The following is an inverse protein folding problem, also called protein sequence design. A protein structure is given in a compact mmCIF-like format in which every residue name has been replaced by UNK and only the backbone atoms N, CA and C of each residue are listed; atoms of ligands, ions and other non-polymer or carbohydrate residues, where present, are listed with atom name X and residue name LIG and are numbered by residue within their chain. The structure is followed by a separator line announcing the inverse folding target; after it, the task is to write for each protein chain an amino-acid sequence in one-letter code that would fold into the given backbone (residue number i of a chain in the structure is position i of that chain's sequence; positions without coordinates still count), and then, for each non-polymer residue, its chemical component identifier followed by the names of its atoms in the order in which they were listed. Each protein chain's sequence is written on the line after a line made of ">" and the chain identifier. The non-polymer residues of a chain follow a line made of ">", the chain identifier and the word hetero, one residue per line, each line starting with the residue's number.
data_IF_213011762617
#
_entry.id   IF_213011762617
#
_cell.length_a   1.000
_cell.length_b   1.000
_cell.length_c   1.000
_cell.angle_alpha   90.00
_cell.angle_beta   90.00
_cell.angle_gamma   90.00
#
_symmetry.space_group_name_H-M   'P 1'
#
loop_
_entity.id
_entity.type
_entity.pdbx_description
1 polymer ?
#
# COMPACT_ATOMS: atom_id res chain seq x y z
N UNK A 1 -6.75 -18.87 15.34
CA UNK A 1 -5.46 -17.73 15.56
C UNK A 1 -5.28 -17.72 13.95
N UNK A 2 -5.87 -16.25 13.60
CA UNK A 2 -5.69 -15.76 12.51
C UNK A 2 -4.22 -15.50 12.23
N UNK A 3 -3.42 -16.23 11.46
CA UNK A 3 -1.81 -16.12 11.46
C UNK A 3 -1.56 -14.87 10.19
N UNK A 4 -1.75 -13.31 11.32
CA UNK A 4 -1.02 -12.03 10.10
C UNK A 4 -0.30 -11.98 9.19
N UNK A 5 -0.76 -11.94 7.67
CA UNK A 5 -0.26 -11.63 6.76
C UNK A 5 1.31 -11.00 6.91
N UNK A 6 1.53 -9.98 7.12
CA UNK A 6 2.93 -9.73 7.78
C UNK A 6 3.98 -10.35 7.95
N UNK A 7 3.40 -11.43 8.99
CA UNK A 7 4.30 -12.56 9.65
C UNK A 7 4.10 -13.38 8.33
N UNK A 8 3.49 -13.94 7.63
CA UNK A 8 3.05 -15.13 6.73
C UNK A 8 4.30 -14.73 5.40
N UNK A 9 4.18 -12.96 5.29
CA UNK A 9 4.69 -12.84 4.02
C UNK A 9 6.62 -12.92 4.72
N UNK A 10 6.62 -12.67 6.30
CA UNK A 10 7.74 -12.26 6.43
C UNK A 10 8.87 -13.76 6.66
N UNK A 11 8.07 -14.95 7.14
CA UNK A 11 8.51 -16.05 6.62
C UNK A 11 9.05 -16.72 5.49
N UNK A 12 8.36 -15.95 3.95
CA UNK A 12 8.63 -16.03 2.82
C UNK A 12 9.94 -15.45 2.23
N UNK A 13 10.59 -14.33 3.13
CA UNK A 13 11.85 -13.78 2.82
C UNK A 13 12.86 -14.09 3.79
N UNK A 14 13.08 -15.34 3.35
CA UNK A 14 14.47 -16.21 3.80
C UNK A 14 15.66 -14.86 3.79
N UNK A 15 16.76 -15.02 4.60
CA UNK A 15 17.84 -14.32 4.97
C UNK A 15 19.02 -14.50 3.16
N UNK A 16 18.88 -15.31 2.51
CA UNK A 16 18.85 -15.77 1.75
C UNK A 16 18.03 -15.20 0.22
N UNK A 17 17.08 -14.96 0.36
CA UNK A 17 16.32 -14.56 -0.67
C UNK A 17 16.81 -12.99 -0.54
N UNK A 18 16.50 -12.13 0.89
CA UNK A 18 17.10 -11.20 1.07
C UNK A 18 18.53 -10.74 0.65
N UNK A 19 19.08 -11.50 0.66
CA UNK A 19 20.48 -11.58 0.00
C UNK A 19 21.01 -11.38 -1.34
N UNK A 20 20.14 -12.52 -2.10
CA UNK A 20 20.07 -12.05 -3.39
C UNK A 20 19.22 -10.95 -4.07
N UNK A 21 18.26 -10.48 -3.01
CA UNK A 21 17.58 -9.21 -3.74
C UNK A 21 18.39 -7.71 -3.28
N UNK A 22 19.52 -8.10 -2.08
CA UNK A 22 20.87 -7.41 -2.13
C UNK A 22 21.13 -6.78 -3.56
N UNK A 23 22.11 -8.20 -3.31
CA UNK A 23 22.62 -8.33 -4.96
C UNK A 23 22.19 -7.71 -6.05
N UNK A 24 20.40 -7.80 -6.13
CA UNK A 24 20.20 -8.11 -7.42
C UNK A 24 20.09 -6.23 -7.34
N UNK A 25 19.80 -5.45 -6.48
CA UNK A 25 19.46 -3.90 -6.39
C UNK A 25 20.96 -3.36 -5.83
N UNK A 26 21.84 -3.83 -5.49
CA UNK A 26 23.19 -2.76 -5.27
C UNK A 26 23.06 -2.59 -3.95
N UNK A 27 22.24 -3.21 -3.05
CA UNK A 27 21.72 -2.69 -1.25
C UNK A 27 23.17 -3.40 -1.21
N UNK A 28 23.65 -3.17 0.31
CA UNK A 28 24.06 -4.33 0.97
C UNK A 28 22.77 -4.82 1.92
N UNK A 29 23.57 -5.82 2.37
CA UNK A 29 22.30 -7.30 3.38
C UNK A 29 21.75 -6.40 4.13
N UNK A 30 22.43 -5.61 5.21
CA UNK A 30 21.66 -5.26 6.26
C UNK A 30 21.07 -3.87 5.53
N UNK A 31 20.82 -3.27 4.99
CA UNK A 31 20.00 -2.36 3.66
C UNK A 31 18.60 -2.98 3.29
N UNK A 32 18.88 -3.70 2.58
CA UNK A 32 17.81 -4.34 1.96
C UNK A 32 17.04 -5.25 2.97
N UNK A 33 17.94 -5.70 4.30
CA UNK A 33 16.68 -6.13 5.27
C UNK A 33 15.62 -5.13 5.97
N UNK A 34 16.30 -4.13 5.86
CA UNK A 34 15.31 -2.78 6.48
C UNK A 34 14.65 -2.56 5.41
N UNK A 35 14.82 -2.15 4.52
CA UNK A 35 13.87 -2.30 3.06
C UNK A 35 12.93 -3.08 2.98
N UNK A 36 13.16 -3.96 3.08
CA UNK A 36 12.43 -5.16 3.09
C UNK A 36 11.55 -5.30 4.61
N UNK A 37 11.97 -4.98 5.90
CA UNK A 37 10.64 -4.79 6.55
C UNK A 37 10.06 -3.34 6.99
N UNK A 38 10.41 -2.53 5.84
CA UNK A 38 10.02 -1.27 5.43
C UNK A 38 9.09 -1.03 4.41
N UNK A 39 9.45 -1.79 3.58
CA UNK A 39 8.38 -2.21 1.85
C UNK A 39 7.10 -2.91 2.50
N UNK A 40 7.51 -4.04 3.03
CA UNK A 40 6.03 -5.21 2.89
C UNK A 40 5.42 -4.48 3.67
N UNK A 41 5.07 -3.99 4.85
CA UNK A 41 3.99 -3.50 5.35
C UNK A 41 3.51 -1.64 4.78
N UNK A 42 4.49 -1.05 4.06
CA UNK A 42 4.00 -0.06 2.91
C UNK A 42 3.61 -0.66 2.04
N UNK A 43 3.87 -1.35 1.22
CA UNK A 43 2.45 -2.27 0.17
C UNK A 43 1.68 -2.70 0.73
N UNK A 44 1.56 -3.30 1.58
CA UNK A 44 0.54 -3.95 2.29
C UNK A 44 -0.87 -2.89 2.57
N UNK A 45 -0.39 -1.79 2.98
CA UNK A 45 -0.97 -0.60 3.52
C UNK A 45 -1.54 -0.33 2.11
N UNK A 46 -1.26 0.03 1.49
CA UNK A 46 -1.66 0.59 -0.04
C UNK A 46 -2.30 -0.62 -0.75
N UNK A 47 -2.57 -1.44 -0.50
CA UNK A 47 -3.14 -2.77 -0.97
C UNK A 47 -4.37 -3.08 -0.27
N UNK A 48 -4.12 -2.74 0.83
CA UNK A 48 -5.36 -2.40 1.59
C UNK A 48 -6.58 -1.23 2.04
N UNK A 49 -5.69 -0.13 1.33
CA UNK A 49 -6.51 1.01 0.86
C UNK A 49 -7.73 0.77 -0.98
N UNK A 50 -6.29 0.27 -1.37
CA UNK A 50 -7.05 -0.06 -2.53
C UNK A 50 -8.27 -1.32 -2.57
N UNK A 51 -8.16 -2.19 -2.07
CA UNK A 51 -9.10 -3.47 -1.09
C UNK A 51 -10.37 -2.46 -0.54
N UNK A 52 -10.07 -1.45 -0.12
CA UNK A 52 -11.43 -0.63 0.57
C UNK A 52 -12.34 0.30 -0.57
N UNK A 53 -11.81 0.60 -1.50
CA UNK A 53 -12.58 1.45 -2.89
C UNK A 53 -13.50 0.60 -3.74
N UNK A 54 -14.67 0.76 -3.60
CA UNK A 54 -15.79 0.48 -5.07
C UNK A 54 -14.85 0.32 -6.13
N UNK A 55 -14.48 -1.07 -6.13
CA UNK A 55 -14.21 -2.36 -7.11
C UNK A 55 -12.72 -2.52 -7.09
N UNK A 56 -11.76 -2.21 -6.04
CA UNK A 56 -10.62 -2.45 -5.73
C UNK A 56 -10.40 -3.50 -5.24
N UNK A 57 -11.47 -4.35 -4.57
CA UNK A 57 -11.46 -5.97 -4.09
C UNK A 57 -11.11 -6.56 -5.42
N UNK A 58 -12.32 -6.29 -6.60
CA UNK A 58 -11.91 -7.04 -7.65
C UNK A 58 -10.66 -7.10 -8.52
N UNK A 59 -10.27 -5.82 -8.15
CA UNK A 59 -9.06 -5.51 -8.93
C UNK A 59 -7.87 -5.83 -8.69
N UNK A 60 -7.61 -6.26 -6.96
CA UNK A 60 -6.57 -6.61 -6.31
C UNK A 60 -6.62 -8.39 -6.42
N UNK A 61 -7.91 -8.94 -6.32
CA UNK A 61 -7.68 -10.41 -6.46
C UNK A 61 -7.92 -10.73 -7.68
N UNK A 62 -7.68 -9.81 -8.96
CA UNK A 62 -7.35 -10.24 -10.46
C UNK A 62 -5.79 -10.51 -10.54
N UNK A 63 -5.66 -9.28 -10.39
CA UNK A 63 -3.84 -9.18 -10.23
C UNK A 63 -3.28 -10.55 -9.40
N UNK A 64 -3.94 -10.63 -7.86
CA UNK A 64 -3.38 -11.87 -7.32
C UNK A 64 -3.86 -12.90 -7.91
N UNK A 65 -4.80 -13.68 -8.63
CA UNK A 65 -5.04 -14.23 -9.98
C UNK A 65 -3.90 -14.29 -10.85
N UNK A 66 -3.45 -13.39 -11.45
CA UNK A 66 -2.99 -13.44 -12.58
C UNK A 66 -0.88 -13.77 -12.07
N UNK A 67 -0.92 -13.55 -10.98
CA UNK A 67 0.23 -14.23 -10.52
C UNK A 67 0.51 -15.79 -10.56
N UNK A 68 1.78 -16.40 -11.32
CA UNK A 68 1.66 -17.91 -11.62
C UNK A 68 1.90 -18.56 -10.00
N UNK A 69 1.06 -19.82 -9.73
CA UNK A 69 1.70 -20.61 -8.34
C UNK A 69 2.56 -20.85 -8.03
N UNK A 70 3.99 -21.39 -8.82
CA UNK A 70 5.08 -21.37 -8.75
C UNK A 70 6.13 -20.21 -8.99
N UNK A 71 5.85 -19.19 -8.64
CA UNK A 71 6.77 -17.88 -8.65
C UNK A 71 7.44 -17.94 -7.07
N UNK A 72 7.22 -18.82 -6.34
CA UNK A 72 7.73 -18.59 -4.45
C UNK A 72 8.49 -19.96 -4.83
N UNK A 73 8.32 -20.61 -5.56
CA UNK A 73 9.33 -22.18 -5.55
C UNK A 73 10.67 -21.53 -7.23
N UNK A 74 10.03 -21.02 -7.68
CA UNK A 74 11.39 -20.58 -9.05
C UNK A 74 12.20 -19.32 -8.68
N UNK A 75 11.24 -18.68 -7.96
CA UNK A 75 11.65 -17.07 -7.38
C UNK A 75 13.48 -17.40 -6.48
N UNK A 76 13.37 -18.71 -5.45
CA UNK A 76 14.55 -19.29 -4.49
C UNK A 76 15.82 -19.15 -5.50
N UNK A 77 15.34 -20.21 -6.81
CA UNK A 77 16.12 -21.18 -7.49
C UNK A 77 16.63 -19.94 -8.81
N UNK A 78 16.44 -19.28 -9.13
CA UNK A 78 16.05 -18.34 -10.47
C UNK A 78 16.43 -16.78 -10.20
N UNK A 79 17.16 -15.97 -9.99
CA UNK A 79 16.83 -14.82 -9.72
C UNK A 79 17.52 -14.07 -11.03
N UNK A 80 18.40 -14.97 -12.09
CA UNK A 80 18.30 -14.92 -13.75
C UNK A 80 17.03 -14.32 -14.10
N UNK A 81 16.67 -12.98 -14.10
CA UNK A 81 15.87 -11.90 -14.49
C UNK A 81 15.59 -11.00 -13.66
N UNK A 82 16.14 -11.14 -12.39
CA UNK A 82 15.71 -9.81 -11.28
C UNK A 82 15.09 -8.80 -11.67
N UNK A 83 15.63 -8.05 -13.01
CA UNK A 83 15.06 -6.60 -13.18
C UNK A 83 13.95 -6.82 -13.54
N UNK A 84 13.24 -7.93 -15.12
CA UNK A 84 12.17 -8.13 -15.53
C UNK A 84 11.32 -8.86 -14.52
N UNK A 85 12.03 -9.30 -13.34
CA UNK A 85 10.92 -9.51 -12.18
C UNK A 85 10.54 -7.90 -11.58
N UNK A 86 11.38 -7.24 -11.42
CA UNK A 86 10.93 -5.68 -10.64
C UNK A 86 10.42 -5.11 -11.70
N UNK A 87 10.44 -5.20 -12.93
CA UNK A 87 10.16 -4.33 -14.11
C UNK A 87 8.19 -4.93 -13.84
N UNK A 88 8.23 -6.50 -14.16
CA UNK A 88 6.94 -6.28 -13.92
C UNK A 88 5.97 -6.13 -12.23
N UNK A 89 6.47 -6.51 -11.22
CA UNK A 89 6.17 -6.04 -10.29
C UNK A 89 5.72 -4.71 -10.02
N UNK A 90 6.99 -3.65 -10.44
CA UNK A 90 6.48 -2.32 -10.33
C UNK A 90 5.49 -1.99 -11.26
N UNK A 91 5.51 -2.70 -12.51
CA UNK A 91 4.32 -2.50 -13.30
C UNK A 91 3.02 -2.75 -12.74
N UNK A 92 2.60 -3.87 -11.91
CA UNK A 92 1.95 -4.42 -11.28
C UNK A 92 1.19 -3.42 -9.82
N UNK A 93 2.11 -2.92 -9.34
CA UNK A 93 2.03 -2.26 -7.96
C UNK A 93 1.71 -0.74 -9.19
N UNK A 94 1.94 -0.20 -9.64
CA UNK A 94 1.62 1.17 -10.69
C UNK A 94 0.16 0.96 -11.10
N UNK A 95 -0.11 0.05 -11.75
CA UNK A 95 -1.45 -0.38 -12.24
C UNK A 95 -2.48 -0.22 -10.84
N UNK A 96 -2.03 -0.77 -9.84
CA UNK A 96 -3.01 -1.20 -8.66
C UNK A 96 -3.03 0.28 -7.66
N UNK A 97 -2.01 0.83 -7.54
CA UNK A 97 -1.68 2.02 -6.85
C UNK A 97 -1.70 3.56 -7.60
N UNK A 98 -1.68 3.34 -9.04
CA UNK A 98 -1.71 4.13 -9.99
C UNK A 98 0.11 4.52 -9.85
N UNK A 99 0.56 4.99 -11.06
CA UNK A 99 2.00 5.12 -11.22
C UNK A 99 2.43 6.40 -10.33
N UNK A 100 1.66 7.31 -9.93
CA UNK A 100 2.22 8.70 -9.14
C UNK A 100 2.54 7.90 -7.76
N UNK A 101 1.45 7.18 -7.31
CA UNK A 101 1.32 6.91 -5.85
C UNK A 101 2.37 5.50 -5.76
N UNK A 102 2.70 4.46 -6.43
CA UNK A 102 3.64 3.45 -6.74
C UNK A 102 5.03 4.68 -6.79
N UNK A 103 5.30 5.40 -6.93
CA UNK A 103 6.35 6.37 -7.08
C UNK A 103 6.75 7.22 -5.46
N UNK A 104 5.72 7.90 -5.58
CA UNK A 104 5.64 8.35 -4.08
C UNK A 104 5.81 7.33 -3.16
N UNK A 105 5.62 6.13 -2.81
CA UNK A 105 5.23 4.91 -2.10
C UNK A 105 6.79 4.91 -1.87
N UNK A 106 7.60 4.52 -2.95
CA UNK A 106 9.35 3.95 -3.17
C UNK A 106 10.20 5.28 -2.78
N UNK A 107 9.86 6.39 -3.24
CA UNK A 107 10.75 7.76 -2.53
C UNK A 107 10.55 7.73 -0.97
N UNK A 108 9.23 8.29 -0.96
CA UNK A 108 9.09 8.03 0.82
C UNK A 108 9.91 6.87 1.93
N UNK A 109 9.94 5.65 1.42
CA UNK A 109 10.42 4.49 2.23
C UNK A 109 11.81 4.86 1.80
N UNK A 110 12.35 5.17 0.89
CA UNK A 110 13.64 5.42 0.22
C UNK A 110 14.45 6.54 0.87
N UNK A 111 13.50 7.69 0.91
CA UNK A 111 14.19 9.00 1.73
C UNK A 111 14.37 8.57 3.27
N UNK A 112 13.67 7.71 3.34
CA UNK A 112 13.46 7.40 5.10
C UNK A 112 14.01 6.27 5.79
N UNK A 113 14.85 5.41 4.70
CA UNK A 113 16.07 4.64 5.19
C UNK A 113 17.42 5.31 4.00
N UNK A 114 17.06 6.13 3.75
CA UNK A 114 18.66 7.02 3.12
C UNK A 114 18.81 6.30 2.25
N UNK A 115 17.96 5.16 1.28
CA UNK A 115 18.33 4.87 0.02
C UNK A 115 17.88 5.74 -1.18
N UNK A 116 18.76 5.58 -2.12
CA UNK A 116 18.31 6.25 -3.95
C UNK A 116 16.78 5.36 -4.21
N UNK A 117 16.29 6.25 -4.97
CA UNK A 117 14.96 6.20 -5.67
C UNK A 117 15.15 4.73 -6.39
N UNK A 118 15.79 4.57 -7.35
CA UNK A 118 16.33 3.45 -7.87
C UNK A 118 16.45 1.80 -7.20
N UNK A 119 17.52 2.10 -6.39
CA UNK A 119 17.13 0.76 -5.68
C UNK A 119 15.92 0.37 -5.06
N UNK A 120 15.20 1.99 -4.20
CA UNK A 120 14.45 1.18 -3.75
C UNK A 120 13.16 0.90 -4.69
N UNK A 121 12.69 1.40 -6.21
CA UNK A 121 11.88 1.02 -6.98
C UNK A 121 11.85 -0.81 -7.07
N UNK A 122 13.39 -0.99 -7.36
CA UNK A 122 13.99 -1.91 -8.04
C UNK A 122 13.40 -3.08 -6.82
N UNK A 123 13.75 -3.00 -5.65
CA UNK A 123 13.62 -3.57 -4.55
C UNK A 123 11.85 -3.59 -4.46
N UNK A 124 11.00 -2.60 -4.21
CA UNK A 124 9.84 -2.82 -4.26
C UNK A 124 8.85 -3.83 -5.28
N UNK A 125 9.64 -3.47 -6.52
CA UNK A 125 9.22 -4.36 -7.40
C UNK A 125 9.37 -5.87 -7.35
N UNK A 126 10.53 -5.78 -7.02
CA UNK A 126 10.54 -7.68 -5.92
C UNK A 126 9.91 -8.30 -4.86
N UNK A 127 9.38 -7.34 -4.72
CA UNK A 127 9.00 -7.55 -2.94
C UNK A 127 6.98 -7.65 -3.60
N UNK A 128 6.52 -7.08 -4.69
CA UNK A 128 5.30 -6.92 -5.38
C UNK A 128 5.00 -8.42 -5.38
N UNK A 129 5.33 -9.10 -6.52
CA UNK A 129 5.04 -10.44 -6.85
C UNK A 129 5.03 -11.51 -5.76
N UNK A 130 6.13 -11.49 -4.57
CA UNK A 130 5.98 -11.96 -3.61
C UNK A 130 4.65 -12.30 -2.67
N UNK A 131 4.67 -10.79 -2.32
CA UNK A 131 3.61 -10.79 -1.17
C UNK A 131 2.37 -10.42 -2.36
N UNK A 132 2.30 -10.69 -3.46
CA UNK A 132 0.69 -11.33 -4.55
C UNK A 132 0.75 -12.92 -4.21
N UNK A 133 2.18 -13.47 -4.52
CA UNK A 133 2.13 -14.77 -4.35
C UNK A 133 1.66 -15.35 -2.57
N UNK A 134 2.01 -14.64 -2.00
CA UNK A 134 1.40 -15.17 -0.46
C UNK A 134 -0.07 -14.57 -0.68
N UNK A 135 -0.61 -13.55 -0.48
CA UNK A 135 -2.02 -13.34 -1.08
C UNK A 135 -2.65 -14.30 -1.45
N UNK A 136 -1.96 -14.80 -2.65
CA UNK A 136 -3.13 -15.51 -3.42
C UNK A 136 -3.47 -16.83 -3.35
N UNK A 137 -1.83 -17.19 -2.26
CA UNK A 137 -1.92 -18.94 -1.78
C UNK A 137 -2.66 -18.82 -0.02
N UNK A 138 -2.72 -17.93 0.35
CA UNK A 138 -3.77 -17.15 1.42
C UNK A 138 -5.31 -17.15 0.91
N UNK A 139 -5.61 -16.47 -0.15
CA UNK A 139 -6.74 -16.73 -0.74
C UNK A 139 -7.25 -17.45 -0.99
N UNK A 140 -6.62 -18.72 -2.07
CA UNK A 140 -7.05 -20.43 -2.26
C UNK A 140 -6.70 -21.04 -0.94
N UNK A 141 -6.34 -21.02 0.17
CA UNK A 141 -5.85 -22.04 1.15
C UNK A 141 -7.24 -22.20 2.22
N UNK A 142 -7.94 -20.26 2.12
CA UNK A 142 -8.97 -20.10 2.55
C UNK A 142 -10.20 -20.16 1.78
N UNK A 143 -10.39 -20.59 0.86
CA UNK A 143 -11.39 -20.40 -0.14
C UNK A 143 -12.18 -18.74 -0.42
N UNK A 144 -10.86 -17.85 -0.49
CA UNK A 144 -11.52 -16.92 -0.29
C UNK A 144 -12.14 -16.18 -1.66
N UNK A 145 -12.63 -15.51 -1.43
CA UNK A 145 -13.34 -14.56 -3.09
C UNK A 145 -12.50 -12.81 -2.70
N UNK A 146 -12.87 -12.31 -3.76
CA UNK A 146 -12.48 -10.96 -4.01
C UNK A 146 -12.93 -9.89 -2.51
N UNK A 147 -13.89 -10.30 -1.85
CA UNK A 147 -14.55 -9.73 -1.02
C UNK A 147 -13.86 -10.02 0.39
N UNK A 148 -13.44 -11.29 0.54
CA UNK A 148 -12.56 -12.43 1.52
C UNK A 148 -11.26 -11.62 1.61
N UNK A 149 -10.48 -11.53 0.69
CA UNK A 149 -9.22 -10.57 0.18
C UNK A 149 -9.21 -9.47 1.05
N UNK A 150 -9.98 -8.54 0.47
CA UNK A 150 -10.34 -7.08 1.15
C UNK A 150 -10.34 -7.27 2.49
N UNK A 151 -11.21 -7.97 2.89
CA UNK A 151 -11.65 -7.98 4.52
C UNK A 151 -10.34 -8.38 5.21
N UNK A 152 -9.50 -9.26 4.57
CA UNK A 152 -8.34 -10.10 5.03
C UNK A 152 -7.17 -8.30 5.34
N UNK A 153 -7.24 -8.04 4.66
CA UNK A 153 -6.49 -6.66 4.50
C UNK A 153 -6.69 -5.87 5.54
N UNK A 154 -7.80 -5.39 5.16
CA UNK A 154 -8.30 -4.01 5.54
C UNK A 154 -8.66 -4.78 7.02
N UNK A 155 -8.87 -5.87 7.68
CA UNK A 155 -8.55 -6.46 9.25
C UNK A 155 -7.82 -6.69 9.69
N UNK A 156 -6.70 -6.14 9.28
CA UNK A 156 -5.29 -6.64 9.61
C UNK A 156 -4.21 -4.90 9.36
N UNK A 157 -4.95 -3.91 9.13
CA UNK A 157 -4.92 -2.80 8.89
C UNK A 157 -3.69 -2.01 10.27
N UNK A 158 -4.30 -2.45 11.45
CA UNK A 158 -3.55 -1.83 12.92
C UNK A 158 -1.91 -2.87 12.60
N UNK A 159 -1.86 -4.07 12.16
CA UNK A 159 -1.25 -5.20 12.08
C UNK A 159 -0.17 -4.63 11.46
N UNK A 160 -0.54 -4.36 9.96
CA UNK A 160 0.50 -3.56 9.35
C UNK A 160 0.73 -2.51 9.17
N UNK A 161 0.31 -1.77 10.12
CA UNK A 161 0.64 -0.51 10.83
C UNK A 161 1.27 -0.55 11.95
N UNK A 162 1.43 -1.58 12.80
CA UNK A 162 2.01 -1.66 13.66
C UNK A 162 3.56 -2.57 13.08
N UNK A 163 3.99 -3.10 12.19
CA UNK A 163 4.88 -3.60 11.57
C UNK A 163 5.64 -2.44 10.82
N UNK A 164 5.05 -1.56 11.07
CA UNK A 164 5.82 -0.04 9.99
C UNK A 164 7.05 0.67 10.83
N UNK A 165 8.09 0.92 10.43
CA UNK A 165 8.97 1.22 11.30
C UNK A 165 8.42 2.58 11.81
N UNK A 166 9.02 2.98 13.07
CA UNK A 166 7.97 4.39 13.73
C UNK A 166 8.95 5.65 12.58
N UNK A 167 7.67 6.54 12.52
CA UNK A 167 7.54 7.80 11.93
C UNK A 167 7.48 7.39 10.47
N UNK A 168 7.65 6.22 9.88
CA UNK A 168 7.31 6.07 8.52
C UNK A 168 5.95 6.16 7.46
N UNK A 169 4.74 5.69 8.97
CA UNK A 169 3.63 5.90 8.64
C UNK A 169 3.09 7.54 8.48
N UNK A 170 3.64 8.46 9.39
CA UNK A 170 3.26 9.92 9.42
C UNK A 170 4.09 10.25 8.47
N UNK A 171 5.22 10.45 7.39
CA UNK A 171 5.92 10.18 6.52
C UNK A 171 4.75 10.00 5.51
N UNK A 172 4.14 8.73 5.29
CA UNK A 172 3.55 8.42 3.99
C UNK A 172 2.12 9.60 4.18
N UNK A 173 1.68 9.38 5.38
CA UNK A 173 0.50 10.17 5.75
C UNK A 173 0.93 11.93 4.67
N UNK A 174 1.88 12.18 5.40
CA UNK A 174 1.93 13.54 4.65
C UNK A 174 2.63 13.59 3.08
N UNK A 175 3.04 12.42 2.86
CA UNK A 175 3.59 12.11 1.23
C UNK A 175 1.87 12.47 0.41
N UNK A 176 0.60 12.14 1.07
CA UNK A 176 -0.71 11.99 0.31
C UNK A 176 -1.27 10.28 0.43
N UNK A 177 -0.09 10.14 0.81
CA UNK A 177 -0.78 8.27 0.79
C UNK A 177 -1.22 8.24 2.27
N UNK A 178 -2.57 8.96 2.13
CA UNK A 178 -3.77 8.70 3.15
C UNK A 178 -4.52 7.28 2.94
N UNK A 179 -4.57 6.93 4.59
CA UNK A 179 -4.90 5.37 4.98
C UNK A 179 -6.25 6.35 5.00
N UNK A 180 -7.45 5.65 3.76
CA UNK A 180 -9.23 5.84 4.04
C UNK A 180 -10.21 6.86 5.28
N UNK A 181 -8.87 7.69 6.01
CA UNK A 181 -9.60 8.64 6.98
C UNK A 181 -10.13 9.91 6.59
N UNK A 182 -9.35 10.65 5.64
CA UNK A 182 -9.26 11.96 5.36
C UNK A 182 -10.10 12.51 4.44
N UNK A 183 -10.61 11.89 3.77
CA UNK A 183 -11.67 12.68 2.24
C UNK A 183 -13.34 12.83 3.18
N UNK A 184 -13.45 12.58 4.43
CA UNK A 184 -14.67 13.29 4.56
C UNK A 184 -14.64 14.39 5.43
N UNK A 185 -13.84 15.59 5.05
CA UNK A 185 -13.68 16.62 5.79
C UNK A 185 -13.33 17.55 4.81
N UNK A 186 -12.82 17.58 3.88
CA UNK A 186 -12.70 19.04 3.13
C UNK A 186 -13.29 19.22 1.64
N UNK A 187 -14.61 18.96 2.05
CA UNK A 187 -16.00 19.82 0.92
C UNK A 187 -16.78 19.82 1.61
N UNK A 188 -16.81 21.15 2.72
CA UNK A 188 -17.63 21.71 3.22
C UNK A 188 -17.58 23.43 2.48
N UNK A 189 -18.13 23.65 1.51
CA UNK A 189 -18.30 25.14 1.05
C UNK A 189 -18.57 26.12 2.25
N UNK A 190 -17.61 26.73 2.62
CA UNK A 190 -17.78 27.85 3.80
C UNK A 190 -19.09 29.05 2.92
N UNK A 191 -20.10 28.31 2.58
CA UNK A 191 -21.12 29.60 2.08
C UNK A 191 -22.71 29.24 3.46
N UNK A 192 -22.64 29.20 4.46
CA UNK A 192 -23.93 28.81 5.27
C UNK A 192 -23.63 29.94 6.33
N UNK A 193 -22.86 30.84 6.60
CA UNK A 193 -23.35 31.79 7.60
C UNK A 193 -23.43 33.31 7.15
N UNK A 194 -24.29 33.52 6.16
CA UNK A 194 -24.65 34.71 6.06
C UNK A 194 -26.61 35.16 5.54
N UNK A 195 -27.16 34.15 6.47
CA UNK A 195 -28.75 34.97 6.48
C UNK A 195 -29.19 34.38 8.13
N UNK A 196 -28.81 35.33 8.53
CA UNK A 196 -30.12 36.27 9.46
C UNK A 196 -29.52 37.43 10.08
N UNK A 197 -29.78 38.25 9.34
CA UNK A 197 -30.27 39.79 9.75
C UNK A 197 -31.62 39.91 9.63
N UNK A 198 -31.99 40.06 10.71
CA UNK A 198 -33.80 40.68 10.83
C UNK A 198 -33.91 41.80 10.12
N UNK A 199 -34.85 41.85 8.90
CA UNK A 199 -35.51 42.81 8.52
C UNK A 199 -36.18 43.94 9.60
N UNK A 200 -35.94 44.93 10.10
CA UNK A 200 -36.55 45.70 11.04
C UNK A 200 -37.84 46.09 9.84
N UNK A 201 -39.09 46.15 9.82
CA UNK A 201 -40.57 46.68 9.77
C UNK A 201 -40.40 47.85 10.36
N UNK A 202 -40.10 48.98 9.36
CA UNK A 202 -40.76 50.12 10.06
C UNK A 202 -42.01 49.91 9.94
N UNK A 203 -42.85 50.57 11.16
CA UNK A 203 -44.27 51.28 11.33
C UNK A 203 -44.19 52.30 11.39
N UNK A 204 -44.74 52.78 10.05
CA UNK A 204 -45.47 54.02 9.41
C UNK A 204 -47.19 54.52 9.82
N UNK A 205 -47.17 54.97 10.70
CA UNK A 205 -49.08 54.83 10.71
C UNK A 205 -48.54 56.71 10.46
N UNK A 206 -49.85 56.45 9.82
CA UNK A 206 -50.68 58.02 9.12
C UNK A 206 -51.28 58.89 9.98
N UNK A 207 -50.97 59.71 10.35
CA UNK A 207 -51.76 60.87 11.46
C UNK A 207 -52.50 61.67 10.38
N UNK A 208 -53.97 61.31 10.37
CA UNK A 208 -55.16 62.22 10.38
C UNK A 208 -55.15 62.82 8.65
#
# INVERSE_FOLDING_TARGET
>A
MTDNIVSTISRFLTPELIGKMASATGLDRSMAHKATAAGVPAILSGLADIAARPGGARQLANAVAEQPTDLLGNLVNSLTGAQQMADKGSSVLSSLLGGGMSGLLASTVGKFLGIGDTPMRMLMGLLTPIIMGVLGREQRAQGMDANGLARLLTGQKDEIAAAMPAGLGRLLEQSGFNSGAGMASQDRPAYETSRSAPVRVADETPAT
#
